data_IF_201287083563
#
_entry.id   IF_201287083563
#
_cell.length_a   1.000
_cell.length_b   1.000
_cell.length_c   1.000
_cell.angle_alpha   90.00
_cell.angle_beta   90.00
_cell.angle_gamma   90.00
#
_symmetry.space_group_name_H-M   'P 1'
#
loop_
_entity.id
_entity.type
_entity.pdbx_description
1 polymer ?
#
# COMPACT_ATOMS: atom_id res chain seq x y z
N UNK A 1 -6.25 -25.13 13.74
CA UNK A 1 -5.79 -25.55 12.41
C UNK A 1 -4.44 -25.51 12.13
N UNK A 2 -4.27 -26.86 11.80
CA UNK A 2 -3.15 -28.08 11.72
C UNK A 2 -2.13 -27.73 10.78
N UNK A 3 -1.32 -26.75 10.57
CA UNK A 3 -0.48 -26.17 10.07
C UNK A 3 0.39 -27.05 8.89
N UNK A 4 0.20 -28.33 8.87
CA UNK A 4 0.86 -29.49 8.13
C UNK A 4 -0.12 -29.62 6.94
N UNK A 5 0.94 -29.82 5.55
CA UNK A 5 0.41 -30.47 4.64
C UNK A 5 0.21 -32.17 4.61
N UNK A 6 -0.93 -32.58 3.81
CA UNK A 6 -0.86 -34.04 4.01
C UNK A 6 -1.10 -34.58 2.29
N UNK A 7 0.08 -35.26 2.14
CA UNK A 7 0.48 -36.32 0.81
C UNK A 7 -0.91 -36.88 0.32
N UNK A 8 -0.80 -37.03 -0.75
CA UNK A 8 -2.65 -37.44 -1.49
C UNK A 8 -2.71 -38.78 -0.98
N UNK A 9 -2.13 -39.69 -0.25
CA UNK A 9 -2.28 -40.76 0.61
C UNK A 9 -2.28 -40.69 2.24
N UNK A 10 -2.52 -39.20 2.38
CA UNK A 10 -2.90 -38.63 4.02
C UNK A 10 -1.69 -38.65 4.74
N UNK A 11 -0.27 -39.38 4.19
CA UNK A 11 0.91 -38.94 5.40
C UNK A 11 1.26 -37.36 5.52
N UNK A 12 1.69 -37.23 6.57
CA UNK A 12 2.24 -35.97 7.24
C UNK A 12 3.14 -35.37 6.20
N UNK A 13 3.27 -34.31 5.37
CA UNK A 13 4.03 -33.59 4.40
C UNK A 13 4.73 -32.11 4.81
N UNK A 14 6.39 -31.59 4.56
CA UNK A 14 6.46 -30.74 5.01
C UNK A 14 6.59 -29.77 3.58
N UNK A 15 6.03 -30.00 2.34
CA UNK A 15 6.18 -29.48 1.49
C UNK A 15 5.42 -28.02 1.80
N UNK A 16 5.41 -26.86 1.31
CA UNK A 16 4.97 -25.15 1.27
C UNK A 16 3.54 -26.12 0.52
N UNK A 17 2.54 -25.49 1.34
CA UNK A 17 1.26 -25.53 0.90
C UNK A 17 1.42 -24.21 -0.24
N UNK A 18 1.12 -24.34 -1.31
CA UNK A 18 0.92 -23.35 -2.91
C UNK A 18 -0.21 -22.09 -2.35
N UNK A 19 0.17 -21.26 -2.21
CA UNK A 19 -0.91 -19.97 -1.79
C UNK A 19 -1.73 -20.41 -3.16
N UNK A 20 -2.71 -20.13 -2.43
CA UNK A 20 -4.00 -20.27 -3.49
C UNK A 20 -3.54 -18.77 -4.26
N UNK A 21 -3.87 -18.80 -5.94
CA UNK A 21 -3.36 -17.62 -6.34
C UNK A 21 -5.14 -16.62 -6.04
N UNK A 22 -5.00 -15.44 -5.98
CA UNK A 22 -5.87 -14.22 -5.48
C UNK A 22 -5.80 -13.10 -6.84
N UNK A 23 -6.72 -12.56 -6.91
CA UNK A 23 -6.70 -11.07 -8.12
C UNK A 23 -6.94 -10.06 -6.80
N UNK A 24 -6.06 -9.74 -6.92
CA UNK A 24 -6.39 -7.99 -6.41
C UNK A 24 -7.75 -7.63 -6.63
N UNK A 25 -8.26 -7.27 -5.53
CA UNK A 25 -9.61 -6.66 -5.25
C UNK A 25 -9.72 -5.22 -6.45
N UNK A 26 -10.50 -4.88 -6.88
CA UNK A 26 -10.65 -3.24 -7.32
C UNK A 26 -10.79 -2.19 -6.42
N UNK A 27 -9.83 -0.94 -5.88
CA UNK A 27 -10.80 -0.31 -4.61
C UNK A 27 -11.88 -0.38 -4.35
N UNK A 28 -12.28 -0.41 -2.96
CA UNK A 28 -13.16 0.17 -2.86
C UNK A 28 -14.00 1.36 -2.97
N UNK A 29 -14.97 2.06 -2.64
CA UNK A 29 -15.35 3.53 -2.46
C UNK A 29 -14.68 4.04 -1.25
N UNK A 30 -14.68 3.16 -0.16
CA UNK A 30 -13.77 3.57 0.62
C UNK A 30 -12.34 4.39 0.69
N UNK A 31 -11.48 3.45 -0.35
CA UNK A 31 -10.35 3.42 -0.77
C UNK A 31 -9.86 4.92 -1.41
N UNK A 32 -10.89 4.76 -2.97
CA UNK A 32 -11.18 5.95 -3.59
C UNK A 32 -11.29 6.80 -2.88
N UNK A 33 -12.28 7.01 -1.84
CA UNK A 33 -11.97 8.39 -1.21
C UNK A 33 -10.85 8.75 -0.43
N UNK A 34 -10.45 7.70 0.36
CA UNK A 34 -8.80 8.29 0.69
C UNK A 34 -7.71 8.35 0.01
N UNK A 35 -7.66 7.69 -1.14
CA UNK A 35 -6.97 8.18 -2.12
C UNK A 35 -7.21 9.73 -3.07
N UNK A 36 -8.09 10.18 -2.43
CA UNK A 36 -8.62 11.57 -3.10
C UNK A 36 -7.89 12.63 -2.04
N UNK A 37 -7.96 12.41 -0.82
CA UNK A 37 -8.02 13.10 0.52
C UNK A 37 -6.04 12.91 0.76
N UNK A 38 -5.79 11.64 -0.34
CA UNK A 38 -4.18 11.79 0.60
C UNK A 38 -3.53 12.51 -0.64
N UNK A 39 -4.19 12.46 -2.07
CA UNK A 39 -4.00 13.08 -3.36
C UNK A 39 -3.87 14.81 -3.04
N UNK A 40 -4.90 15.58 -2.33
CA UNK A 40 -5.95 16.99 -1.64
C UNK A 40 -4.15 16.88 -0.76
N UNK A 41 -3.74 16.01 0.36
CA UNK A 41 -2.58 16.53 1.52
C UNK A 41 -1.40 16.39 0.84
N UNK A 42 -1.40 16.20 -0.39
CA UNK A 42 0.52 15.86 -1.32
C UNK A 42 0.27 17.05 -1.85
N UNK A 43 -0.86 17.67 -2.67
CA UNK A 43 -0.69 18.88 -3.16
C UNK A 43 -0.52 20.02 -2.09
N UNK A 44 -1.51 20.51 -1.12
CA UNK A 44 -1.04 20.93 -0.22
C UNK A 44 0.05 21.11 -0.01
N UNK A 45 0.90 19.67 0.71
CA UNK A 45 2.53 19.63 1.39
C UNK A 45 3.23 19.77 -0.16
N UNK A 46 3.29 19.93 -1.37
CA UNK A 46 4.16 20.26 -2.76
C UNK A 46 4.19 21.68 -2.56
N UNK A 47 2.80 22.10 -2.60
CA UNK A 47 2.45 23.59 -2.32
C UNK A 47 3.06 24.52 -1.09
N UNK A 48 3.13 23.80 0.05
CA UNK A 48 3.53 24.35 0.86
C UNK A 48 5.30 24.14 0.69
N UNK A 49 5.68 23.49 0.05
CA UNK A 49 7.41 23.57 0.33
C UNK A 49 7.83 24.12 -1.15
N UNK A 50 7.01 24.73 -1.62
CA UNK A 50 7.48 25.79 -3.01
C UNK A 50 7.53 27.17 -2.11
N UNK A 51 6.07 26.98 -1.17
CA UNK A 51 6.42 28.47 -0.57
C UNK A 51 7.30 28.64 0.38
N UNK A 52 7.76 27.80 1.16
CA UNK A 52 8.94 27.68 2.22
C UNK A 52 10.24 27.77 0.96
N UNK A 53 10.00 27.29 0.04
CA UNK A 53 11.67 27.35 -0.98
C UNK A 53 11.81 28.97 -1.62
N UNK A 54 10.65 29.21 -1.89
CA UNK A 54 10.81 30.46 -2.32
C UNK A 54 10.74 32.08 -1.59
N UNK A 55 10.26 31.60 -0.24
CA UNK A 55 10.53 32.56 0.95
C UNK A 55 11.91 32.62 1.39
N UNK A 56 12.09 31.00 1.51
CA UNK A 56 14.14 30.74 1.75
C UNK A 56 14.86 31.65 1.00
N UNK A 57 14.66 30.84 -0.36
CA UNK A 57 15.60 31.70 -1.56
C UNK A 57 15.47 33.32 -1.52
N UNK A 58 14.26 34.00 -1.57
CA UNK A 58 14.16 35.17 -1.38
C UNK A 58 14.89 36.08 0.25
N UNK A 59 14.76 35.33 0.60
CA UNK A 59 15.56 35.85 1.98
C UNK A 59 17.34 35.55 1.84
N UNK A 60 17.34 34.89 1.13
CA UNK A 60 19.20 34.90 1.33
C UNK A 60 19.87 35.95 0.25
N UNK A 61 18.71 36.92 -0.67
CA UNK A 61 19.52 37.77 -1.66
C UNK A 61 19.27 39.17 -0.25
#
# INVERSE_FOLDING_TARGET
>A
MNNYTKDDDGRLNNFAVEPKIYAADAPSKADKRNYLIMAAITVVLVAGLIAVAVVASGAST
#
